data_IF_931447424175
#
_entry.id   IF_931447424175
#
_cell.length_a   1.000
_cell.length_b   1.000
_cell.length_c   1.000
_cell.angle_alpha   90.00
_cell.angle_beta   90.00
_cell.angle_gamma   90.00
#
_symmetry.space_group_name_H-M   'P 1'
#
loop_
_entity.id
_entity.type
_entity.pdbx_description
1 polymer ?
#
# COMPACT_ATOMS: atom_id res chain seq x y z
N UNK A 1 -14.52 3.38 -11.91
CA UNK A 1 -14.51 4.42 -11.14
C UNK A 1 -13.03 5.63 -11.69
N UNK A 2 -12.27 5.26 -10.93
CA UNK A 2 -10.92 6.08 -11.37
C UNK A 2 -10.64 6.36 -12.64
N UNK A 3 -10.26 5.19 -13.72
CA UNK A 3 -10.47 5.53 -14.40
C UNK A 3 -11.30 6.23 -15.80
N UNK A 4 -12.42 6.11 -15.52
CA UNK A 4 -13.95 6.23 -15.97
C UNK A 4 -13.83 7.93 -15.60
N UNK A 5 -14.03 8.52 -14.95
CA UNK A 5 -13.75 9.80 -14.48
C UNK A 5 -12.50 10.54 -14.75
N UNK A 6 -11.82 9.83 -14.88
CA UNK A 6 -10.15 10.48 -15.26
C UNK A 6 -9.60 11.10 -14.07
N UNK A 7 -10.14 10.95 -13.33
CA UNK A 7 -9.36 11.58 -12.18
C UNK A 7 -8.05 10.77 -11.51
N UNK A 8 -7.53 11.89 -10.83
CA UNK A 8 -6.66 11.02 -9.79
C UNK A 8 -6.95 10.87 -8.20
N UNK A 9 -6.84 9.92 -7.64
CA UNK A 9 -6.93 9.63 -5.91
C UNK A 9 -6.15 8.90 -5.16
N UNK A 10 -6.17 9.84 -4.11
CA UNK A 10 -5.14 9.51 -3.03
C UNK A 10 -5.83 8.81 -1.63
N UNK A 11 -5.99 7.54 -1.22
CA UNK A 11 -6.60 6.70 -0.44
C UNK A 11 -5.49 6.81 0.95
N UNK A 12 -6.23 6.97 2.09
CA UNK A 12 -4.87 6.99 3.38
C UNK A 12 -6.05 5.65 4.26
N UNK A 13 -5.40 4.75 4.21
CA UNK A 13 -5.82 3.78 5.23
C UNK A 13 -4.45 3.00 6.14
N UNK A 14 -5.14 2.04 7.03
CA UNK A 14 -4.65 1.30 7.77
C UNK A 14 -4.51 -0.38 7.40
N UNK A 15 -5.50 -0.83 6.27
CA UNK A 15 -6.25 -1.54 5.95
C UNK A 15 -5.49 -2.11 4.39
N UNK A 16 -4.31 -3.17 4.75
CA UNK A 16 -3.41 -3.38 3.30
C UNK A 16 -4.39 -4.33 2.54
N UNK A 17 -5.69 -4.57 2.38
CA UNK A 17 -6.31 -5.35 1.60
C UNK A 17 -7.11 -4.48 0.79
N UNK A 18 -7.59 -3.33 1.02
CA UNK A 18 -8.36 -2.45 0.78
C UNK A 18 -6.94 -1.80 -0.63
N UNK A 19 -6.07 -1.57 -0.03
CA UNK A 19 -5.12 -1.17 -1.06
C UNK A 19 -4.72 -1.94 -2.21
N UNK A 20 -4.31 -3.29 -1.91
CA UNK A 20 -4.46 -4.17 -2.59
C UNK A 20 -5.63 -4.19 -4.01
N UNK A 21 -6.51 -4.00 -3.74
CA UNK A 21 -7.73 -3.86 -4.47
C UNK A 21 -7.86 -2.51 -5.05
N UNK A 22 -7.71 -1.53 -4.81
CA UNK A 22 -8.31 -0.19 -4.52
C UNK A 22 -6.73 0.88 -5.55
N UNK A 23 -5.50 0.69 -5.13
CA UNK A 23 -3.90 1.30 -5.86
C UNK A 23 -3.00 0.76 -5.93
N UNK A 24 -3.13 1.18 -7.60
CA UNK A 24 -1.83 1.13 -8.30
C UNK A 24 -0.72 1.31 -7.99
N UNK A 25 -0.52 2.24 -6.70
CA UNK A 25 0.95 2.83 -5.94
C UNK A 25 0.63 2.97 -4.45
N UNK A 26 1.35 2.24 -3.67
CA UNK A 26 1.55 2.07 -2.14
C UNK A 26 2.64 3.45 -1.79
N UNK A 27 2.70 3.56 -0.56
CA UNK A 27 3.40 4.62 0.18
C UNK A 27 3.45 4.12 2.01
N UNK A 28 4.56 3.81 2.58
CA UNK A 28 4.40 3.35 3.85
C UNK A 28 5.00 4.10 4.58
N UNK A 29 4.02 4.87 5.53
CA UNK A 29 4.32 6.19 6.26
C UNK A 29 4.61 5.57 7.56
N UNK A 30 5.59 5.87 8.47
CA UNK A 30 5.69 5.70 9.83
C UNK A 30 6.40 6.93 10.58
N UNK A 31 5.97 7.41 11.43
CA UNK A 31 6.33 8.69 12.59
C UNK A 31 6.33 9.87 11.60
N UNK A 32 5.51 10.08 10.36
CA UNK A 32 5.85 10.96 9.53
C UNK A 32 6.73 11.05 8.31
N UNK A 33 7.44 10.05 8.39
CA UNK A 33 8.60 9.64 7.20
C UNK A 33 7.81 9.17 6.34
N UNK A 34 7.84 8.78 4.93
CA UNK A 34 7.69 7.57 4.03
C UNK A 34 9.28 6.93 4.38
N UNK A 35 8.53 5.51 4.17
CA UNK A 35 9.59 4.54 4.67
C UNK A 35 9.60 3.39 3.65
N UNK A 36 9.15 3.73 2.44
CA UNK A 36 8.50 2.46 1.56
C UNK A 36 7.43 3.46 0.27
N UNK A 37 7.79 3.19 -0.70
CA UNK A 37 7.23 3.72 -1.93
C UNK A 37 7.15 2.64 -2.87
N UNK A 38 6.51 2.19 -3.92
CA UNK A 38 6.15 1.40 -4.73
C UNK A 38 4.88 0.87 -6.22
N UNK A 39 5.23 0.14 -6.55
CA UNK A 39 3.82 -0.54 -6.71
C UNK A 39 3.28 -1.35 -5.62
N UNK A 40 2.23 -1.44 -6.18
CA UNK A 40 1.25 -1.95 -4.73
C UNK A 40 1.50 -2.95 -4.72
N UNK A 41 1.72 -4.23 -5.33
CA UNK A 41 2.05 -5.73 -5.71
C UNK A 41 3.63 -5.55 -5.49
N UNK A 42 4.43 -4.56 -6.01
CA UNK A 42 5.62 -4.66 -5.25
C UNK A 42 5.85 -5.00 -3.63
N UNK A 43 5.22 -3.27 -3.18
CA UNK A 43 5.44 -3.33 -1.78
C UNK A 43 4.98 -4.40 -1.05
N UNK A 44 4.03 -5.23 -1.29
CA UNK A 44 3.18 -6.05 -0.60
C UNK A 44 3.66 -7.41 -1.00
N UNK A 45 4.17 -7.87 -1.42
CA UNK A 45 4.87 -9.08 -2.43
C UNK A 45 5.98 -9.43 -2.14
N UNK A 46 7.07 -8.03 -2.04
CA UNK A 46 8.15 -8.16 -2.03
C UNK A 46 8.70 -7.40 -0.69
N UNK A 47 8.04 -6.88 0.33
CA UNK A 47 8.56 -5.52 1.37
C UNK A 47 9.84 -5.35 1.29
N UNK A 48 10.35 -4.68 1.03
CA UNK A 48 12.21 -4.20 2.05
C UNK A 48 12.11 -3.65 3.13
N UNK A 49 11.44 -2.65 3.30
CA UNK A 49 11.56 -2.40 4.83
C UNK A 49 10.82 -3.24 6.13
N UNK A 50 11.67 -3.46 6.99
CA UNK A 50 11.30 -4.18 7.77
C UNK A 50 9.56 -3.98 8.75
N UNK A 51 9.55 -2.57 8.99
CA UNK A 51 8.34 -2.56 9.45
C UNK A 51 6.97 -2.69 8.26
N UNK A 52 7.44 -2.86 6.82
CA UNK A 52 6.16 -3.25 6.20
C UNK A 52 6.22 -4.74 5.97
N UNK A 53 7.30 -5.11 6.36
CA UNK A 53 7.48 -6.84 6.43
C UNK A 53 6.26 -7.27 7.56
N UNK A 54 6.92 -7.01 8.80
CA UNK A 54 5.71 -6.47 9.92
C UNK A 54 4.41 -6.64 9.43
N UNK A 55 4.11 -5.08 9.01
CA UNK A 55 2.38 -5.28 8.62
C UNK A 55 1.88 -5.85 7.56
N UNK A 56 2.56 -6.50 6.46
CA UNK A 56 2.59 -7.38 5.49
C UNK A 56 1.69 -8.70 6.59
N UNK A 57 3.17 -9.20 6.92
CA UNK A 57 2.78 -10.18 8.18
C UNK A 57 1.50 -10.44 8.79
N UNK A 58 1.35 -9.05 9.75
CA UNK A 58 0.01 -8.95 10.23
C UNK A 58 -1.35 -8.88 9.45
N UNK A 59 -1.66 -9.18 7.98
CA UNK A 59 -2.65 -9.36 7.28
C UNK A 59 -2.49 -10.28 6.79
N UNK A 60 -3.78 -11.62 7.00
CA UNK A 60 -3.93 -12.44 6.41
C UNK A 60 -3.94 -12.19 5.15
N UNK A 61 -2.21 -13.14 4.41
CA UNK A 61 -2.54 -13.36 3.06
C UNK A 61 -3.62 -14.64 2.69
N UNK A 62 -4.85 -14.41 1.87
CA UNK A 62 -5.72 -15.22 1.18
C UNK A 62 -5.39 -14.82 -0.16
#
# INVERSE_FOLDING_TARGET
LVRELGIAVIIVTHDLAVVRLLADRLMVMQRGRVIEQGLTDQVLDDPHHPYTQLLVSSVLQV
#
